data_IF_956116483402
#
_entry.id   IF_956116483402
#
_cell.length_a   1.000
_cell.length_b   1.000
_cell.length_c   1.000
_cell.angle_alpha   90.00
_cell.angle_beta   90.00
_cell.angle_gamma   90.00
#
_symmetry.space_group_name_H-M   'P 1'
#
loop_
_entity.id
_entity.type
_entity.pdbx_description
1 polymer ?
#
# COMPACT_ATOMS: atom_id res chain seq x y z
N UNK A 1 47.41 33.40 5.21
CA UNK A 1 46.23 33.30 5.88
C UNK A 1 45.29 33.96 5.05
N UNK A 2 43.90 33.17 5.37
CA UNK A 2 42.96 33.61 4.43
C UNK A 2 42.08 35.00 4.72
N UNK A 3 42.24 35.24 5.92
CA UNK A 3 41.89 36.36 7.27
C UNK A 3 41.87 38.09 6.60
N UNK A 4 40.85 38.58 5.99
CA UNK A 4 40.83 40.02 6.11
C UNK A 4 41.51 40.68 7.04
N UNK A 5 42.47 41.87 7.23
CA UNK A 5 42.72 42.48 8.13
C UNK A 5 41.73 42.72 9.52
N UNK A 6 40.98 43.43 9.12
CA UNK A 6 39.86 43.66 9.88
C UNK A 6 39.17 42.28 10.77
N UNK A 7 39.11 41.19 10.23
CA UNK A 7 38.87 39.44 11.05
C UNK A 7 39.70 39.44 11.93
N UNK A 8 41.38 39.76 11.17
CA UNK A 8 42.52 39.35 12.15
C UNK A 8 42.74 40.33 13.57
N UNK A 9 42.17 41.45 13.75
CA UNK A 9 42.10 42.26 14.17
C UNK A 9 40.72 42.00 15.46
N UNK A 10 39.54 41.46 14.83
CA UNK A 10 38.64 41.24 15.97
C UNK A 10 38.59 39.79 16.34
N UNK A 11 39.59 38.83 15.91
CA UNK A 11 39.80 37.52 16.54
C UNK A 11 40.85 37.94 17.39
N UNK A 12 42.19 38.49 17.19
CA UNK A 12 42.83 38.81 18.27
C UNK A 12 42.67 39.68 19.15
N UNK A 13 41.19 40.48 19.39
CA UNK A 13 40.92 40.96 20.59
C UNK A 13 39.84 39.92 21.48
N UNK A 14 39.10 39.64 20.40
CA UNK A 14 38.39 38.17 21.35
C UNK A 14 39.33 37.20 21.90
N UNK A 15 40.49 36.74 21.14
CA UNK A 15 41.52 36.38 22.06
C UNK A 15 42.39 36.85 23.50
N UNK A 16 42.11 38.03 23.17
CA UNK A 16 43.03 39.03 24.31
C UNK A 16 41.91 39.02 25.83
N UNK A 17 40.55 39.19 24.83
CA UNK A 17 39.95 39.07 26.41
C UNK A 17 39.17 38.02 26.89
N UNK A 18 38.90 36.90 25.87
CA UNK A 18 38.20 35.47 26.34
C UNK A 18 39.46 34.63 26.19
N UNK A 19 40.52 35.06 26.14
CA UNK A 19 41.55 33.73 25.85
C UNK A 19 41.53 32.44 25.15
N UNK A 20 41.53 31.27 24.83
CA UNK A 20 41.27 30.70 23.80
C UNK A 20 39.94 30.49 23.42
N UNK A 21 39.01 30.65 24.55
CA UNK A 21 37.24 30.33 24.29
C UNK A 21 37.04 31.34 23.51
N UNK A 22 38.03 32.92 23.40
CA UNK A 22 37.58 33.48 22.14
C UNK A 22 37.87 33.37 20.83
N UNK A 23 38.30 32.14 20.54
CA UNK A 23 38.42 31.86 19.32
C UNK A 23 37.72 30.74 18.75
N UNK A 24 36.76 30.36 19.50
CA UNK A 24 35.49 29.55 19.02
C UNK A 24 34.89 30.09 18.34
N UNK A 25 34.52 28.91 17.03
CA UNK A 25 33.34 30.08 15.75
C UNK A 25 31.94 30.15 17.01
N UNK A 26 31.51 31.41 16.95
CA UNK A 26 30.50 31.71 17.57
C UNK A 26 29.42 31.18 16.72
N UNK A 27 28.44 30.42 17.34
CA UNK A 27 27.85 29.12 16.68
C UNK A 27 26.84 30.55 16.33
N UNK A 28 26.07 30.86 14.94
CA UNK A 28 25.63 31.45 13.80
C UNK A 28 24.19 30.40 13.95
N UNK A 29 22.96 31.41 14.65
CA UNK A 29 22.11 30.12 14.98
C UNK A 29 20.99 31.97 15.63
N UNK A 30 19.86 32.12 14.84
CA UNK A 30 19.25 32.86 15.67
C UNK A 30 18.93 32.47 16.83
N UNK A 31 18.98 33.01 17.81
CA UNK A 31 18.79 32.74 19.12
C UNK A 31 17.05 33.27 19.46
N UNK A 32 16.11 31.93 19.43
CA UNK A 32 14.39 32.32 19.35
C UNK A 32 13.81 31.88 18.29
N UNK A 33 12.44 31.88 18.37
CA UNK A 33 11.79 32.09 17.04
C UNK A 33 11.90 33.27 16.22
N UNK A 34 11.86 32.93 14.54
CA UNK A 34 12.16 34.08 13.87
C UNK A 34 10.93 35.01 14.09
N UNK A 35 11.70 36.19 14.26
CA UNK A 35 10.41 37.45 14.67
C UNK A 35 9.37 37.66 13.50
N UNK A 36 9.16 37.00 12.21
CA UNK A 36 8.11 36.54 11.08
C UNK A 36 7.53 35.34 11.61
N UNK A 37 7.65 34.59 12.74
CA UNK A 37 6.96 33.59 12.54
C UNK A 37 5.76 33.67 13.41
N UNK A 38 4.73 32.95 12.76
CA UNK A 38 3.38 33.07 12.91
C UNK A 38 2.85 32.64 14.30
N UNK A 39 1.49 33.23 14.81
CA UNK A 39 1.17 32.94 16.24
C UNK A 39 0.82 31.23 16.21
N UNK A 40 0.93 30.67 17.11
CA UNK A 40 0.89 29.10 17.82
C UNK A 40 -0.56 28.84 17.08
N UNK A 41 -1.48 29.72 17.36
CA UNK A 41 -3.59 29.59 16.99
C UNK A 41 -3.34 29.50 15.27
N UNK A 42 -2.58 29.67 14.97
CA UNK A 42 -2.55 30.14 13.27
C UNK A 42 -1.60 28.89 12.44
N UNK A 43 -0.53 28.64 13.59
CA UNK A 43 0.16 27.48 12.93
C UNK A 43 -0.73 26.41 13.68
N UNK A 44 -1.46 26.06 14.33
CA UNK A 44 -2.56 25.27 14.80
C UNK A 44 -3.47 24.72 13.82
N UNK A 45 -4.13 26.67 13.68
CA UNK A 45 -4.83 26.25 12.37
C UNK A 45 -4.77 25.49 10.95
N UNK A 46 -3.83 25.43 10.38
CA UNK A 46 -2.78 25.65 9.32
C UNK A 46 -2.72 23.84 9.44
N UNK A 47 -2.28 23.41 10.45
CA UNK A 47 -1.76 21.96 10.80
C UNK A 47 -3.60 21.24 10.75
N UNK A 48 -4.30 21.68 11.50
CA UNK A 48 -6.16 21.20 11.50
C UNK A 48 -6.24 21.23 10.47
N UNK A 49 -6.32 22.04 9.64
CA UNK A 49 -6.63 22.42 8.35
C UNK A 49 -6.38 21.54 7.36
N UNK A 50 -4.96 21.51 7.25
CA UNK A 50 -4.05 20.22 6.22
C UNK A 50 -4.49 19.01 6.79
N UNK A 51 -4.40 18.30 7.85
CA UNK A 51 -4.87 17.29 8.22
C UNK A 51 -6.51 16.86 7.92
N UNK A 52 -7.36 18.03 7.85
CA UNK A 52 -8.79 17.72 7.58
C UNK A 52 -8.77 17.56 5.92
N UNK A 53 -7.62 18.20 5.20
CA UNK A 53 -7.98 18.27 3.62
C UNK A 53 -6.62 18.16 2.78
N UNK A 54 -5.85 16.89 3.28
CA UNK A 54 -4.70 16.68 3.17
C UNK A 54 -3.76 17.17 1.73
N UNK A 55 -5.09 17.25 0.59
CA UNK A 55 -4.76 16.74 -0.79
C UNK A 55 -4.62 18.77 -1.18
N UNK A 56 -5.18 19.36 -0.20
CA UNK A 56 -5.31 21.08 -0.68
C UNK A 56 -3.72 21.70 -0.28
N UNK A 57 -3.79 22.58 -1.80
CA UNK A 57 -2.07 23.30 -1.86
C UNK A 57 -2.11 24.55 -1.03
N UNK A 58 -0.74 25.02 -0.72
CA UNK A 58 -0.46 25.99 0.61
C UNK A 58 -1.40 27.16 0.22
N UNK A 59 -1.71 27.41 -1.20
CA UNK A 59 -2.44 28.72 -1.37
C UNK A 59 -3.74 28.34 -1.23
N UNK A 60 -4.40 27.55 -1.30
CA UNK A 60 -6.07 27.13 -1.02
C UNK A 60 -6.12 27.22 0.49
N UNK A 61 -5.19 26.63 1.41
CA UNK A 61 -5.21 26.55 2.54
C UNK A 61 -5.67 28.07 3.28
N UNK A 62 -4.33 28.95 2.56
CA UNK A 62 -4.28 30.50 2.77
C UNK A 62 -5.62 31.03 2.70
N UNK A 63 -6.52 30.74 1.61
CA UNK A 63 -7.71 31.47 1.22
C UNK A 63 -8.85 30.84 2.34
N UNK A 64 -8.63 29.14 1.88
CA UNK A 64 -9.59 28.29 3.14
C UNK A 64 -9.66 29.18 4.47
N UNK A 65 -8.63 29.42 5.10
CA UNK A 65 -8.13 29.62 6.00
C UNK A 65 -8.53 30.98 6.62
N UNK A 66 -8.62 32.61 5.23
CA UNK A 66 -9.05 33.83 5.25
C UNK A 66 -10.47 33.55 5.55
N UNK A 67 -10.92 33.03 5.16
CA UNK A 67 -12.72 32.87 4.96
C UNK A 67 -13.11 32.39 6.88
N UNK A 68 -11.99 31.86 7.08
CA UNK A 68 -12.04 32.02 8.76
C UNK A 68 -11.56 32.57 9.70
N UNK A 69 -11.20 33.94 8.95
CA UNK A 69 -10.47 34.77 9.87
C UNK A 69 -9.49 34.85 10.26
N UNK A 70 -8.87 34.02 9.62
CA UNK A 70 -6.91 33.57 10.05
C UNK A 70 -6.53 33.77 8.96
N UNK A 71 -5.30 35.16 8.96
CA UNK A 71 -4.59 35.31 7.50
C UNK A 71 -3.57 35.34 7.93
N UNK A 72 -3.00 34.07 6.74
CA UNK A 72 -1.65 33.82 6.17
C UNK A 72 -1.47 33.82 4.92
N UNK A 73 -0.49 33.95 4.48
CA UNK A 73 0.45 33.92 3.67
C UNK A 73 0.48 32.58 3.11
N UNK A 74 0.64 32.00 1.48
CA UNK A 74 0.92 30.72 1.19
C UNK A 74 2.43 30.17 1.38
N UNK A 75 3.43 31.34 1.88
CA UNK A 75 4.86 31.17 2.16
C UNK A 75 4.44 31.10 3.87
N UNK A 76 3.55 31.11 4.47
CA UNK A 76 3.41 31.18 5.67
C UNK A 76 3.05 29.76 6.23
N UNK A 77 2.20 29.06 5.28
CA UNK A 77 1.60 28.11 4.92
C UNK A 77 2.68 26.78 4.57
N UNK A 78 3.96 27.09 3.83
CA UNK A 78 4.88 26.22 3.47
C UNK A 78 5.76 26.46 4.56
N UNK A 79 6.37 27.31 5.32
CA UNK A 79 6.93 27.56 6.31
C UNK A 79 6.21 26.60 7.67
N UNK A 80 4.86 26.42 8.20
CA UNK A 80 4.77 25.66 9.01
C UNK A 80 4.50 24.51 8.36
N UNK A 81 4.41 23.62 7.40
CA UNK A 81 4.25 22.45 6.56
C UNK A 81 6.11 22.11 6.78
N UNK A 82 6.86 22.97 6.80
CA UNK A 82 8.51 22.75 6.60
C UNK A 82 8.50 22.36 8.10
N UNK A 83 8.42 22.52 9.09
CA UNK A 83 8.48 23.07 10.87
C UNK A 83 7.85 21.61 11.15
N UNK A 84 6.99 21.01 10.55
CA UNK A 84 6.24 19.96 10.58
C UNK A 84 6.53 18.73 9.77
N UNK A 85 7.01 18.62 8.69
CA UNK A 85 7.92 17.91 8.30
C UNK A 85 6.00 17.07 7.15
N UNK A 86 5.45 18.41 6.34
CA UNK A 86 4.24 18.19 5.74
C UNK A 86 4.19 18.79 4.49
N UNK A 87 5.08 19.01 4.22
CA UNK A 87 5.47 19.65 2.96
C UNK A 87 4.63 19.19 1.45
N UNK A 88 4.68 18.35 1.31
CA UNK A 88 4.43 17.04 0.33
C UNK A 88 3.04 16.61 0.44
N UNK A 89 1.72 16.48 -0.39
CA UNK A 89 0.75 15.50 -0.43
C UNK A 89 0.96 14.35 0.42
N UNK A 90 1.83 13.72 0.28
CA UNK A 90 2.30 12.41 0.92
C UNK A 90 2.52 12.31 2.25
N UNK A 91 3.15 13.50 2.69
CA UNK A 91 3.73 13.81 4.02
C UNK A 91 2.29 13.62 4.88
N UNK A 92 1.39 14.52 4.39
CA UNK A 92 0.59 14.74 5.10
C UNK A 92 -1.04 13.84 5.06
N UNK A 93 -0.46 12.96 4.12
CA UNK A 93 -1.99 11.53 4.10
C UNK A 93 -0.94 10.59 5.20
N UNK A 94 0.12 10.76 4.87
CA UNK A 94 1.30 9.58 6.20
C UNK A 94 1.05 9.91 7.30
N UNK A 95 0.91 11.49 7.95
CA UNK A 95 0.63 12.29 9.34
C UNK A 95 -0.98 11.69 9.37
N UNK A 96 -1.83 11.65 8.57
CA UNK A 96 -3.39 11.20 8.85
C UNK A 96 -3.39 10.14 9.11
N UNK A 97 -2.95 9.06 8.29
CA UNK A 97 -2.66 7.80 8.59
C UNK A 97 -1.91 7.41 9.93
N UNK A 98 -1.04 7.93 10.57
CA UNK A 98 -0.43 7.58 11.55
C UNK A 98 -1.62 7.92 13.08
N UNK A 99 -1.92 8.90 12.62
CA UNK A 99 -2.68 9.79 13.62
C UNK A 99 -4.59 8.81 13.93
N UNK A 100 -4.94 8.17 12.87
CA UNK A 100 -5.85 6.98 12.33
C UNK A 100 -5.29 6.03 13.42
N UNK A 101 -4.15 5.51 13.54
CA UNK A 101 -3.55 4.13 13.94
C UNK A 101 -3.29 4.28 15.26
N UNK A 102 -3.23 5.59 15.46
CA UNK A 102 -2.49 5.92 17.06
C UNK A 102 -3.54 6.07 18.49
N UNK A 103 -4.18 7.06 17.68
CA UNK A 103 -4.91 7.95 18.73
C UNK A 103 -6.53 7.38 18.61
N UNK A 104 -6.91 6.52 17.22
CA UNK A 104 -7.79 5.78 17.42
C UNK A 104 -8.90 7.14 16.71
N UNK A 105 -8.68 8.12 16.60
CA UNK A 105 -8.53 9.36 15.75
C UNK A 105 -10.21 8.80 14.53
N UNK A 106 -11.31 9.40 14.67
CA UNK A 106 -12.33 8.82 13.71
C UNK A 106 -11.82 9.41 12.00
N UNK A 107 -11.92 9.10 11.30
CA UNK A 107 -11.89 9.71 10.36
C UNK A 107 -13.02 10.13 9.43
N UNK A 108 -13.50 11.00 8.44
CA UNK A 108 -14.60 11.22 8.08
C UNK A 108 -14.70 10.77 6.88
N UNK A 109 -15.99 10.61 5.95
CA UNK A 109 -15.82 9.68 4.58
C UNK A 109 -15.01 10.24 3.71
N UNK A 110 -14.65 11.67 3.51
CA UNK A 110 -13.71 12.18 2.58
C UNK A 110 -12.39 11.77 2.57
N UNK A 111 -12.16 11.62 4.40
CA UNK A 111 -10.62 11.48 4.13
C UNK A 111 -10.25 10.09 4.15
N UNK A 112 -11.13 8.87 4.23
CA UNK A 112 -11.00 7.60 3.88
C UNK A 112 -10.98 7.54 2.82
N UNK A 113 -12.29 7.72 1.55
CA UNK A 113 -11.65 7.97 0.23
C UNK A 113 -10.39 8.18 -0.15
N UNK A 114 -9.95 9.61 0.69
CA UNK A 114 -8.44 10.10 -0.05
C UNK A 114 -7.64 8.80 0.22
N UNK A 115 -7.54 8.29 1.42
CA UNK A 115 -6.26 7.40 1.91
C UNK A 115 -7.14 6.07 1.44
N UNK A 116 -7.56 5.95 0.92
CA UNK A 116 -8.13 4.48 0.10
C UNK A 116 -7.16 4.52 -1.31
N UNK A 117 -7.33 6.12 -1.82
CA UNK A 117 -7.30 6.12 -3.46
C UNK A 117 -5.79 6.54 -3.51
N UNK A 118 -4.86 6.82 -2.12
CA UNK A 118 -3.48 7.28 -2.27
C UNK A 118 -2.43 6.18 -1.49
N UNK A 119 -3.06 5.52 -0.49
CA UNK A 119 -2.31 4.50 0.09
C UNK A 119 -2.89 2.98 0.13
N UNK A 120 -2.56 2.49 -0.40
CA UNK A 120 -2.67 1.29 -0.77
C UNK A 120 -2.63 0.44 0.85
N UNK A 121 -1.74 0.95 1.58
CA UNK A 121 -1.81 0.02 2.88
C UNK A 121 -2.32 0.29 3.76
N UNK A 122 -3.37 1.43 3.56
CA UNK A 122 -4.35 2.01 4.31
C UNK A 122 -5.73 1.06 4.02
N UNK A 123 -5.63 0.40 2.85
CA UNK A 123 -7.01 0.04 2.78
C UNK A 123 -6.58 -1.56 3.26
N UNK A 124 -5.53 -1.95 3.14
CA UNK A 124 -5.27 -3.54 3.78
C UNK A 124 -5.24 -3.39 5.39
N UNK A 125 -5.04 -2.33 6.31
CA UNK A 125 -5.39 -2.59 7.29
C UNK A 125 -6.65 -2.60 8.10
N UNK A 126 -8.00 -2.20 6.97
CA UNK A 126 -9.04 -2.57 7.13
C UNK A 126 -9.39 -3.92 6.94
N UNK A 127 -8.68 -4.80 6.48
CA UNK A 127 -8.92 -6.12 6.07
C UNK A 127 -8.35 -6.72 7.50
N UNK A 128 -9.12 -7.79 8.67
CA UNK A 128 -8.17 -8.35 9.28
C UNK A 128 -8.44 -9.41 8.83
N UNK A 129 -7.41 -10.90 8.61
CA UNK A 129 -7.54 -11.86 8.46
C UNK A 129 -6.18 -12.31 9.80
N UNK A 130 -6.81 -13.14 9.61
CA UNK A 130 -6.10 -13.84 10.69
C UNK A 130 -5.17 -15.24 10.36
N UNK A 131 -5.40 -16.13 9.57
CA UNK A 131 -4.85 -17.31 9.31
C UNK A 131 -4.57 -17.72 7.53
N UNK A 132 -4.45 -18.19 7.04
CA UNK A 132 -4.14 -18.20 5.49
C UNK A 132 -5.34 -19.50 5.17
N UNK A 133 -5.81 -18.71 4.32
CA UNK A 133 -7.08 -19.56 3.42
C UNK A 133 -8.29 -18.68 4.03
N UNK A 134 -8.30 -17.80 4.92
CA UNK A 134 -9.35 -16.99 5.60
C UNK A 134 -9.92 -16.22 4.55
N UNK A 135 -9.16 -15.77 3.85
CA UNK A 135 -9.08 -14.47 2.73
C UNK A 135 -8.05 -14.55 1.31
N UNK A 136 -8.86 -14.81 0.18
CA UNK A 136 -7.69 -14.94 -1.16
C UNK A 136 -8.04 -13.92 -1.44
N UNK A 137 -7.43 -13.14 -2.14
CA UNK A 137 -8.66 -12.19 -3.19
C UNK A 137 -7.70 -12.55 -4.56
N UNK A 138 -8.49 -11.72 -5.07
CA UNK A 138 -8.44 -12.10 -7.27
C UNK A 138 -8.86 -10.83 -7.64
N UNK A 139 -7.83 -11.06 -8.77
CA UNK A 139 -8.01 -9.39 -9.89
C UNK A 139 -7.79 -9.81 -11.22
N UNK A 140 -8.03 -9.26 -12.27
CA UNK A 140 -7.23 -9.40 -13.48
C UNK A 140 -6.39 -8.23 -13.85
N UNK A 141 -5.35 -8.13 -14.04
CA UNK A 141 -4.90 -6.85 -14.81
C UNK A 141 -4.28 -6.69 -16.14
N UNK A 142 -4.35 -5.82 -16.32
CA UNK A 142 -3.87 -5.89 -18.02
C UNK A 142 -2.50 -5.12 -18.16
N UNK A 143 -1.36 -5.92 -18.24
CA UNK A 143 -0.12 -5.79 -18.19
C UNK A 143 0.11 -5.46 -19.76
N UNK A 144 -0.30 -5.76 -20.64
CA UNK A 144 -0.28 -4.86 -21.99
C UNK A 144 -0.50 -5.14 -23.10
N UNK A 145 -0.08 -4.42 -24.20
CA UNK A 145 -0.19 -5.09 -25.76
C UNK A 145 1.22 -5.51 -26.39
N UNK A 146 1.30 -6.69 -26.49
CA UNK A 146 2.56 -7.71 -27.22
C UNK A 146 2.44 -7.52 -28.37
N UNK A 147 2.87 -7.19 -29.48
CA UNK A 147 3.32 -7.21 -31.10
C UNK A 147 3.02 -9.31 -31.60
N UNK A 148 2.15 -9.42 -32.23
CA UNK A 148 2.43 -9.93 -33.14
C UNK A 148 0.93 -11.42 -31.87
N UNK A 149 0.92 -11.08 -30.49
CA UNK A 149 0.06 -11.96 -29.66
C UNK A 149 -0.98 -10.85 -29.64
N UNK A 150 -1.07 -9.92 -29.51
CA UNK A 150 -2.38 -8.98 -28.87
C UNK A 150 -2.07 -8.77 -27.27
N UNK A 151 -3.61 -8.31 -27.12
CA UNK A 151 -3.76 -7.98 -25.58
C UNK A 151 -3.39 -9.17 -24.45
N UNK A 152 -2.52 -8.74 -23.67
CA UNK A 152 -2.32 -9.74 -22.35
C UNK A 152 -2.90 -9.39 -21.08
N UNK A 153 -3.57 -9.93 -20.35
CA UNK A 153 -4.52 -10.02 -19.01
C UNK A 153 -3.52 -10.92 -18.34
N UNK A 154 -3.45 -10.65 -17.11
CA UNK A 154 -3.04 -11.42 -15.44
C UNK A 154 -4.47 -11.51 -14.86
N UNK A 155 -4.25 -13.13 -14.65
CA UNK A 155 -5.37 -13.12 -13.56
C UNK A 155 -4.25 -13.47 -12.20
N UNK A 156 -4.35 -12.56 -11.47
CA UNK A 156 -3.64 -12.63 -9.91
C UNK A 156 -4.46 -12.76 -9.10
N UNK A 157 -4.05 -13.76 -8.31
CA UNK A 157 -4.65 -14.12 -7.08
C UNK A 157 -3.46 -13.99 -5.76
N UNK A 158 -3.65 -13.59 -4.67
CA UNK A 158 -3.44 -13.45 -3.31
C UNK A 158 -3.95 -13.85 -2.72
N UNK A 159 -3.48 -14.81 -1.70
CA UNK A 159 -3.60 -14.97 0.20
C UNK A 159 -3.43 -13.97 1.33
N UNK A 160 -4.18 -12.93 1.29
CA UNK A 160 -4.43 -11.97 2.24
C UNK A 160 -3.64 -11.76 3.71
N UNK A 161 -3.57 -13.41 4.32
CA UNK A 161 -2.61 -13.85 5.13
C UNK A 161 -1.01 -13.35 4.83
N UNK A 162 -0.92 -14.53 3.86
CA UNK A 162 0.35 -14.99 3.88
C UNK A 162 1.12 -13.79 2.98
N UNK A 163 0.48 -13.53 2.12
CA UNK A 163 0.62 -12.29 0.38
C UNK A 163 1.59 -13.29 -0.34
N UNK A 164 0.72 -14.81 -0.04
CA UNK A 164 1.46 -15.85 -1.14
C UNK A 164 0.90 -15.76 -2.41
N UNK A 165 1.51 -15.51 -3.44
CA UNK A 165 0.60 -14.73 -4.58
C UNK A 165 0.73 -15.92 -5.87
N UNK A 166 -0.15 -16.02 -7.07
CA UNK A 166 -0.11 -17.13 -7.82
C UNK A 166 -0.82 -15.49 -9.02
N UNK A 167 -0.33 -15.77 -10.17
CA UNK A 167 -0.69 -15.25 -11.45
C UNK A 167 -0.42 -16.12 -12.88
N UNK A 168 -1.78 -15.85 -13.68
CA UNK A 168 -1.74 -16.71 -14.91
C UNK A 168 -1.84 -16.00 -16.34
N UNK A 169 -0.71 -15.59 -16.90
CA UNK A 169 -1.23 -15.02 -18.58
C UNK A 169 -2.47 -15.36 -18.89
N UNK A 170 -3.47 -14.50 -19.60
CA UNK A 170 -4.28 -15.14 -20.68
C UNK A 170 -4.90 -13.61 -21.72
N UNK A 171 -4.82 -13.98 -22.92
CA UNK A 171 -5.22 -13.15 -24.50
C UNK A 171 -6.41 -12.84 -24.26
N UNK A 172 -7.51 -13.41 -23.26
CA UNK A 172 -8.97 -12.98 -22.74
C UNK A 172 -8.96 -12.64 -21.84
N UNK A 173 -10.02 -11.72 -21.39
CA UNK A 173 -10.47 -11.51 -19.67
C UNK A 173 -12.33 -12.04 -20.14
N UNK A 174 -12.08 -13.20 -19.76
CA UNK A 174 -13.64 -14.25 -19.22
C UNK A 174 -13.67 -14.94 -18.00
N UNK A 175 -14.98 -15.63 -17.60
CA UNK A 175 -15.12 -15.68 -16.45
C UNK A 175 -14.59 -17.34 -16.52
N UNK A 176 -13.98 -18.11 -17.24
CA UNK A 176 -13.37 -19.16 -17.65
C UNK A 176 -11.64 -19.20 -17.43
N UNK A 177 -10.90 -18.40 -17.63
CA UNK A 177 -9.88 -17.90 -17.36
C UNK A 177 -9.44 -17.48 -15.82
N UNK A 178 -10.71 -16.69 -15.05
CA UNK A 178 -10.75 -16.99 -13.67
C UNK A 178 -10.68 -18.35 -12.93
N UNK A 179 -11.39 -19.02 -13.14
CA UNK A 179 -11.91 -20.60 -13.13
C UNK A 179 -10.53 -21.20 -12.82
N UNK A 180 -9.85 -20.69 -14.30
CA UNK A 180 -9.20 -21.84 -14.47
C UNK A 180 -7.61 -21.36 -13.59
N UNK A 181 -7.61 -20.32 -13.37
CA UNK A 181 -6.05 -20.53 -12.09
C UNK A 181 -6.36 -20.71 -10.77
N UNK A 182 -7.31 -21.11 -10.49
CA UNK A 182 -8.52 -21.18 -9.14
C UNK A 182 -7.70 -22.45 -9.33
N UNK A 183 -8.58 -23.18 -10.34
CA UNK A 183 -8.46 -24.85 -10.28
C UNK A 183 -7.23 -25.32 -10.47
N UNK A 184 -6.24 -24.48 -11.56
CA UNK A 184 -5.18 -25.63 -11.31
C UNK A 184 -4.00 -25.24 -11.05
N UNK A 185 -3.57 -24.00 -10.26
CA UNK A 185 -2.53 -23.55 -9.46
C UNK A 185 -3.27 -23.44 -8.26
N UNK A 186 -4.28 -22.74 -7.93
CA UNK A 186 -4.63 -21.99 -6.23
C UNK A 186 -5.28 -23.71 -5.64
N UNK A 187 -6.22 -23.96 -6.05
CA UNK A 187 -6.96 -25.03 -5.11
C UNK A 187 -5.62 -26.03 -5.18
N UNK A 188 -5.15 -26.85 -6.05
CA UNK A 188 -3.85 -27.57 -5.66
C UNK A 188 -2.87 -27.36 -5.03
N UNK A 189 -2.69 -25.74 -4.83
CA UNK A 189 -1.51 -26.05 -3.62
C UNK A 189 -1.91 -25.76 -2.14
N UNK A 190 -3.40 -25.36 -1.70
CA UNK A 190 -3.92 -25.42 -0.49
C UNK A 190 -4.43 -26.69 -0.50
N UNK A 191 -4.83 -27.38 -1.39
CA UNK A 191 -4.68 -29.42 -0.94
C UNK A 191 -3.65 -29.90 -0.52
N UNK A 192 -2.38 -29.32 -1.38
CA UNK A 192 -1.03 -30.22 -1.15
C UNK A 192 -0.71 -29.92 0.26
N UNK A 193 -1.09 -28.50 0.81
CA UNK A 193 -0.79 -28.65 2.66
C UNK A 193 -2.31 -29.06 3.79
N UNK A 194 -3.05 -29.35 2.84
CA UNK A 194 -4.48 -30.08 3.65
C UNK A 194 -5.20 -29.06 3.86
N UNK A 195 -5.47 -27.80 3.12
CA UNK A 195 -5.97 -26.85 3.78
C UNK A 195 -7.05 -26.49 2.64
N UNK A 196 -7.85 -25.23 3.02
CA UNK A 196 -8.69 -24.71 2.00
C UNK A 196 -8.85 -23.37 2.27
N UNK A 197 -9.69 -22.64 1.08
CA UNK A 197 -10.17 -21.47 1.31
C UNK A 197 -11.58 -20.95 1.70
N UNK A 198 -11.76 -20.27 2.58
CA UNK A 198 -12.88 -20.23 3.33
C UNK A 198 -13.71 -18.69 2.18
N UNK A 199 -13.67 -17.78 1.82
CA UNK A 199 -13.79 -16.69 1.39
C UNK A 199 -12.71 -16.23 -0.06
N UNK A 200 -13.20 -16.24 -1.35
CA UNK A 200 -12.71 -15.53 -2.07
C UNK A 200 -13.41 -13.92 -1.89
N UNK A 201 -12.67 -12.47 -2.72
CA UNK A 201 -12.90 -11.21 -2.30
C UNK A 201 -12.39 -10.79 -3.99
N UNK A 202 -13.09 -10.40 -4.85
CA UNK A 202 -13.48 -9.98 -6.26
C UNK A 202 -13.56 -8.66 -6.24
N UNK A 203 -13.17 -8.06 -7.29
CA UNK A 203 -13.94 -6.95 -8.07
C UNK A 203 -15.16 -7.15 -8.63
N UNK A 204 -16.43 -5.88 -9.02
CA UNK A 204 -17.26 -6.38 -9.26
C UNK A 204 -17.45 -6.59 -11.13
N UNK A 205 -16.38 -7.11 -11.52
CA UNK A 205 -15.58 -7.36 -12.91
C UNK A 205 -16.96 -8.82 -13.28
N UNK A 206 -16.80 -7.84 -14.94
CA UNK A 206 -17.55 -9.37 -15.19
C UNK A 206 -17.10 -10.60 -15.34
N UNK A 207 -15.86 -10.61 -15.29
CA UNK A 207 -15.27 -12.10 -15.46
C UNK A 207 -15.55 -13.16 -14.14
N UNK A 208 -15.95 -12.33 -12.62
CA UNK A 208 -16.29 -12.60 -11.20
C UNK A 208 -17.62 -12.61 -11.11
N UNK A 209 -18.45 -11.36 -11.52
CA UNK A 209 -19.64 -11.64 -10.96
C UNK A 209 -20.68 -11.83 -12.19
N UNK A 210 -21.72 -12.31 -11.75
CA UNK A 210 -23.11 -12.41 -12.89
C UNK A 210 -24.61 -13.36 -12.34
N UNK A 211 -24.94 -13.30 -13.11
CA UNK A 211 -26.14 -14.16 -12.03
C UNK A 211 -25.66 -15.48 -11.26
N UNK A 212 -25.88 -15.74 -10.31
CA UNK A 212 -25.36 -16.82 -9.43
C UNK A 212 -25.57 -18.09 -10.18
N UNK A 213 -26.88 -18.54 -10.96
CA UNK A 213 -26.87 -19.85 -11.42
C UNK A 213 -26.78 -20.15 -12.62
N UNK A 214 -26.38 -18.85 -12.92
CA UNK A 214 -25.88 -18.96 -14.95
C UNK A 214 -23.89 -18.88 -14.64
N UNK A 215 -23.88 -17.73 -14.14
CA UNK A 215 -22.21 -17.37 -13.69
C UNK A 215 -21.34 -18.54 -13.79
N UNK A 216 -20.37 -18.80 -14.71
CA UNK A 216 -19.29 -19.82 -14.32
C UNK A 216 -18.61 -19.58 -13.21
N UNK A 217 -18.19 -18.57 -13.16
CA UNK A 217 -17.13 -18.28 -11.83
C UNK A 217 -17.95 -18.79 -10.40
N UNK A 218 -19.26 -18.35 -10.14
CA UNK A 218 -20.38 -18.21 -8.98
C UNK A 218 -20.62 -19.47 -9.05
N UNK A 219 -20.64 -20.52 -9.99
CA UNK A 219 -21.13 -21.84 -9.90
C UNK A 219 -19.95 -22.30 -9.49
N UNK A 220 -18.35 -22.32 -10.31
CA UNK A 220 -17.13 -22.72 -9.51
C UNK A 220 -17.35 -22.62 -8.19
N UNK A 221 -17.30 -21.72 -7.86
CA UNK A 221 -16.97 -21.45 -6.04
C UNK A 221 -18.10 -21.85 -5.68
N UNK A 222 -19.56 -21.81 -5.78
CA UNK A 222 -20.49 -22.93 -5.09
C UNK A 222 -20.05 -24.35 -5.25
N UNK A 223 -19.70 -24.81 -6.59
CA UNK A 223 -18.88 -26.69 -6.10
C UNK A 223 -18.12 -26.48 -5.28
N UNK A 224 -17.12 -25.42 -5.18
CA UNK A 224 -15.65 -25.84 -4.14
C UNK A 224 -16.22 -25.45 -2.60
N UNK A 225 -17.33 -25.09 -2.45
CA UNK A 225 -18.12 -24.74 -1.00
C UNK A 225 -17.39 -23.52 -0.36
N UNK A 226 -16.89 -22.26 -1.37
CA UNK A 226 -16.07 -20.88 -1.20
C UNK A 226 -16.98 -19.95 -1.18
N UNK A 227 -16.97 -19.31 -0.31
CA UNK A 227 -17.89 -17.82 -0.07
C UNK A 227 -17.34 -16.87 -1.11
N UNK A 228 -18.08 -16.14 -1.82
CA UNK A 228 -17.77 -15.23 -2.91
C UNK A 228 -18.02 -13.81 -2.62
N UNK A 229 -17.52 -13.41 -2.06
CA UNK A 229 -17.16 -11.43 -1.38
C UNK A 229 -17.16 -10.72 -2.58
N UNK A 230 -17.75 -9.74 -3.22
CA UNK A 230 -17.75 -8.44 -4.14
C UNK A 230 -17.31 -7.36 -2.92
N UNK A 231 -16.37 -6.57 -3.57
CA UNK A 231 -16.38 -4.94 -3.19
C UNK A 231 -17.64 -4.28 -3.57
N UNK A 232 -17.81 -3.75 -2.57
CA UNK A 232 -18.81 -2.46 -2.17
C UNK A 232 -18.75 -1.75 -3.61
N UNK A 233 -19.81 -1.24 -4.72
CA UNK A 233 -19.86 -0.69 -5.46
C UNK A 233 -19.38 1.24 -4.75
N UNK A 234 -18.86 1.80 -5.19
CA UNK A 234 -18.06 3.04 -4.54
C UNK A 234 -17.41 2.86 -3.50
N UNK A 235 -16.61 2.02 -2.72
CA UNK A 235 -16.16 1.69 -1.78
C UNK A 235 -15.11 0.40 -2.26
N UNK A 236 -13.87 1.13 -2.96
CA UNK A 236 -12.76 0.06 -2.96
C UNK A 236 -11.59 -0.44 -2.10
N UNK A 237 -12.36 -0.44 -0.86
CA UNK A 237 -11.77 -0.78 0.60
C UNK A 237 -11.19 -2.07 0.13
N UNK A 238 -11.36 -3.16 -0.49
CA UNK A 238 -10.81 -4.68 -0.62
C UNK A 238 -9.62 -5.31 -1.59
N UNK A 239 -9.28 -4.59 -2.53
CA UNK A 239 -8.56 -4.92 -2.95
C UNK A 239 -6.74 -4.53 -3.24
N UNK A 240 -6.57 -3.65 -1.79
CA UNK A 240 -5.24 -3.46 -1.48
C UNK A 240 -4.06 -4.76 -1.55
N UNK A 241 -4.95 -5.16 -0.92
CA UNK A 241 -3.74 -6.86 -1.41
C UNK A 241 -3.49 -6.67 -2.44
N UNK A 242 -4.25 -7.05 -3.35
CA UNK A 242 -3.69 -7.89 -4.91
C UNK A 242 -3.26 -6.29 -5.93
N UNK A 243 -3.63 -5.21 -5.48
CA UNK A 243 -3.35 -3.98 -5.85
C UNK A 243 -1.75 -3.85 -5.39
N UNK A 244 -1.37 -4.28 -4.42
CA UNK A 244 0.33 -4.06 -3.63
C UNK A 244 1.05 -5.43 -4.70
N UNK A 245 0.24 -5.68 -4.93
CA UNK A 245 1.09 -7.31 -5.30
C UNK A 245 0.79 -6.90 -6.95
N UNK A 246 0.21 -6.22 -7.73
CA UNK A 246 -0.01 -6.39 -9.33
C UNK A 246 1.27 -4.18 -9.06
N UNK A 247 1.25 -4.17 -8.20
CA UNK A 247 2.25 -2.94 -8.42
C UNK A 247 3.82 -3.16 -8.38
N UNK A 248 4.06 -4.69 -7.52
CA UNK A 248 5.26 -5.66 -7.14
C UNK A 248 5.46 -5.99 -8.90
N UNK A 249 4.50 -6.91 -9.12
CA UNK A 249 4.76 -7.13 -10.24
C UNK A 249 5.31 -6.61 -11.51
N UNK A 250 4.57 -5.33 -11.29
CA UNK A 250 5.16 -4.57 -12.76
C UNK A 250 6.32 -3.37 -12.34
N UNK A 251 6.72 -3.37 -10.98
CA UNK A 251 8.07 -2.66 -11.14
C UNK A 251 9.27 -3.66 -10.93
N UNK A 252 8.75 -4.85 -10.60
CA UNK A 252 9.67 -5.86 -10.42
C UNK A 252 9.97 -6.76 -11.07
N UNK A 253 9.15 -7.00 -12.06
CA UNK A 253 9.25 -8.41 -13.04
C UNK A 253 9.07 -7.63 -14.44
N UNK A 254 7.38 -7.03 -14.65
CA UNK A 254 7.11 -6.74 -15.95
C UNK A 254 7.70 -5.69 -16.65
N UNK A 255 8.14 -4.49 -15.92
CA UNK A 255 8.66 -3.27 -16.51
C UNK A 255 10.31 -3.97 -16.95
N UNK A 256 11.07 -4.37 -16.23
CA UNK A 256 12.27 -5.25 -16.36
C UNK A 256 12.12 -6.22 -17.39
N UNK A 257 11.27 -6.79 -17.23
CA UNK A 257 11.50 -8.15 -18.34
C UNK A 257 10.88 -7.44 -19.74
N UNK A 258 10.23 -6.56 -19.75
CA UNK A 258 9.67 -6.02 -21.20
C UNK A 258 10.64 -4.60 -21.90
N UNK A 259 11.56 -4.67 -21.07
CA UNK A 259 13.01 -4.03 -21.54
C UNK A 259 13.86 -4.77 -22.28
N UNK A 260 14.20 -6.10 -21.11
CA UNK A 260 15.41 -6.60 -21.90
C UNK A 260 14.40 -8.26 -22.04
N UNK A 261 13.66 -8.50 -22.73
CA UNK A 261 13.27 -9.42 -22.93
C UNK A 261 11.88 -9.70 -24.26
N UNK A 262 12.49 -9.90 -25.43
CA UNK A 262 11.43 -10.06 -26.76
C UNK A 262 10.65 -11.54 -26.47
N UNK A 263 9.37 -11.37 -26.18
CA UNK A 263 8.20 -12.31 -25.99
C UNK A 263 7.71 -12.59 -27.23
N UNK A 264 7.92 -13.82 -27.73
CA UNK A 264 7.50 -14.78 -29.00
C UNK A 264 6.25 -15.39 -28.69
N UNK A 265 5.95 -15.32 -27.16
CA UNK A 265 4.24 -15.94 -27.31
C UNK A 265 4.29 -15.90 -25.69
N UNK A 266 2.68 -16.45 -25.54
CA UNK A 266 2.22 -15.99 -24.07
C UNK A 266 2.75 -17.14 -23.04
N UNK A 267 3.34 -18.32 -23.52
CA UNK A 267 3.91 -19.49 -22.90
C UNK A 267 4.93 -18.92 -22.42
N UNK A 268 6.17 -18.19 -23.44
CA UNK A 268 7.41 -17.89 -22.65
C UNK A 268 7.75 -16.76 -21.83
N UNK A 269 6.27 -15.77 -21.43
CA UNK A 269 6.15 -15.06 -20.78
C UNK A 269 5.53 -15.77 -19.24
N UNK A 270 4.67 -16.59 -19.66
CA UNK A 270 4.27 -17.04 -18.57
C UNK A 270 5.73 -18.18 -17.73
N UNK A 271 6.24 -18.41 -18.55
CA UNK A 271 7.54 -19.24 -17.84
C UNK A 271 8.39 -18.24 -17.02
N UNK A 272 8.53 -16.63 -17.62
CA UNK A 272 9.57 -16.50 -16.84
C UNK A 272 8.71 -15.39 -15.70
N UNK A 273 7.62 -15.32 -15.88
CA UNK A 273 6.17 -14.85 -14.53
C UNK A 273 6.56 -16.23 -13.38
N UNK A 274 6.33 -17.41 -13.82
CA UNK A 274 6.44 -18.47 -13.17
C UNK A 274 7.79 -18.42 -12.22
N UNK A 275 8.70 -18.40 -12.87
CA UNK A 275 10.24 -18.12 -12.14
C UNK A 275 10.47 -17.00 -11.04
N UNK A 276 9.55 -15.90 -11.74
CA UNK A 276 9.50 -14.50 -10.44
C UNK A 276 8.75 -14.79 -9.39
N UNK A 277 7.08 -15.08 -9.76
CA UNK A 277 6.26 -15.63 -8.67
C UNK A 277 7.46 -16.97 -7.54
N UNK A 278 7.81 -17.62 -7.88
CA UNK A 278 9.09 -18.71 -7.36
C UNK A 278 9.97 -18.08 -6.68
N UNK A 279 10.33 -17.14 -6.86
CA UNK A 279 11.68 -16.12 -5.57
C UNK A 279 10.79 -15.15 -5.11
N UNK A 280 9.61 -14.53 -6.03
CA UNK A 280 8.76 -13.60 -4.72
C UNK A 280 7.98 -14.65 -3.67
N UNK A 281 7.97 -15.92 -3.52
CA UNK A 281 6.75 -16.39 -2.46
C UNK A 281 8.09 -17.26 -1.52
N UNK A 282 9.11 -17.58 -2.20
CA UNK A 282 10.14 -18.41 -1.33
C UNK A 282 11.31 -17.30 -1.18
N UNK A 283 11.73 -16.53 -1.63
CA UNK A 283 13.15 -15.58 -1.50
C UNK A 283 13.19 -14.44 -1.00
N UNK A 284 11.93 -13.58 -1.84
CA UNK A 284 11.85 -12.67 -1.54
C UNK A 284 11.28 -12.08 -0.07
N UNK A 285 11.99 -11.20 0.88
CA UNK A 285 11.47 -10.58 1.94
C UNK A 285 10.12 -9.56 2.15
N UNK A 286 9.41 -9.43 3.08
CA UNK A 286 8.41 -8.75 3.06
C UNK A 286 8.36 -8.14 4.14
N UNK A 287 7.88 -6.54 3.73
CA UNK A 287 8.47 -5.32 4.97
C UNK A 287 6.79 -5.00 5.19
N UNK A 288 5.87 -5.81 4.57
CA UNK A 288 4.34 -5.27 4.70
C UNK A 288 4.19 -5.99 6.38
N UNK A 289 2.55 -5.30 6.81
CA UNK A 289 1.97 -5.44 8.29
C UNK A 289 2.34 -7.25 8.54
N UNK A 290 2.53 -7.54 9.10
CA UNK A 290 2.73 -8.94 10.06
C UNK A 290 3.81 -9.39 9.19
N UNK A 291 4.24 -9.06 8.31
CA UNK A 291 5.54 -10.12 7.49
C UNK A 291 6.79 -10.05 8.14
N UNK A 292 7.08 -9.14 9.01
CA UNK A 292 8.62 -8.93 9.79
C UNK A 292 9.50 -9.53 8.65
N UNK A 293 9.50 -9.27 7.52
CA UNK A 293 10.83 -9.55 7.02
C UNK A 293 10.46 -11.29 6.11
N UNK A 294 9.56 -11.69 6.37
CA UNK A 294 9.50 -13.61 6.39
C UNK A 294 9.19 -13.32 5.10
N UNK A 295 9.59 -14.45 4.16
CA UNK A 295 9.03 -14.81 3.10
C UNK A 295 7.14 -15.04 3.00
N UNK A 296 6.32 -15.10 2.07
CA UNK A 296 4.77 -15.28 1.62
C UNK A 296 4.90 -16.74 1.82
N UNK A 297 5.89 -17.63 1.79
CA UNK A 297 5.74 -19.08 1.90
C UNK A 297 5.87 -19.44 3.37
N UNK A 298 7.12 -18.71 4.26
CA UNK A 298 6.95 -18.80 5.52
C UNK A 298 6.21 -18.53 6.35
N UNK A 299 5.39 -17.31 5.63
CA UNK A 299 4.06 -16.76 6.33
C UNK A 299 2.69 -17.81 5.82
N UNK A 300 2.61 -18.20 4.52
CA UNK A 300 1.42 -19.36 4.16
C UNK A 300 1.69 -20.45 5.51
N UNK A 301 2.57 -21.16 5.90
CA UNK A 301 3.03 -22.38 6.39
C UNK A 301 2.46 -21.65 8.05
N UNK A 302 3.44 -20.60 8.66
CA UNK A 302 2.85 -20.29 10.14
C UNK A 302 1.10 -20.09 9.91
N UNK A 303 0.34 -19.30 8.73
CA UNK A 303 -0.61 -19.34 9.04
C UNK A 303 -1.89 -20.26 8.83
N UNK A 304 -1.21 -21.55 8.65
CA UNK A 304 -2.04 -22.75 8.56
C UNK A 304 -2.15 -23.04 9.89
N UNK A 305 -0.83 -23.13 10.73
CA UNK A 305 -0.86 -23.08 12.08
C UNK A 305 -1.77 -22.28 13.23
N UNK A 306 -2.06 -21.64 12.72
CA UNK A 306 -3.09 -20.32 13.26
C UNK A 306 -4.48 -20.64 13.23
N UNK A 307 -4.59 -21.64 11.99
CA UNK A 307 -6.10 -21.75 11.89
C UNK A 307 -7.21 -22.72 12.61
N UNK A 308 -8.33 -22.27 13.13
CA UNK A 308 -9.09 -22.78 13.97
C UNK A 308 -9.49 -24.16 13.80
N UNK A 309 -9.37 -24.89 14.26
CA UNK A 309 -10.07 -26.71 14.35
C UNK A 309 -11.09 -26.57 13.69
N UNK A 310 -11.52 -27.46 12.78
CA UNK A 310 -12.52 -27.57 12.39
C UNK A 310 -13.80 -27.98 13.59
N UNK A 311 -14.73 -27.42 13.25
CA UNK A 311 -15.54 -27.98 14.22
C UNK A 311 -16.57 -28.54 13.70
N UNK A 312 -16.87 -28.65 12.51
CA UNK A 312 -17.64 -29.51 11.48
C UNK A 312 -16.94 -31.38 11.49
N UNK A 313 -15.81 -31.43 11.93
CA UNK A 313 -15.53 -33.00 12.09
C UNK A 313 -16.12 -33.40 13.71
N UNK A 314 -16.64 -32.70 14.39
CA UNK A 314 -16.99 -32.94 15.43
C UNK A 314 -18.29 -33.04 15.53
N UNK A 315 -19.33 -32.20 14.64
CA UNK A 315 -20.66 -32.62 14.61
C UNK A 315 -20.72 -34.58 13.96
N UNK A 316 -20.25 -34.53 12.55
CA UNK A 316 -19.99 -35.86 12.10
C UNK A 316 -19.96 -36.99 12.57
N UNK A 317 -18.67 -36.71 14.14
CA UNK A 317 -18.79 -37.83 15.47
C UNK A 317 -19.40 -37.80 16.02
N UNK A 318 -20.33 -36.44 16.56
CA UNK A 318 -21.51 -36.88 17.40
C UNK A 318 -23.17 -37.66 16.72
N UNK A 319 -22.71 -37.75 15.58
CA UNK A 319 -23.95 -37.90 14.85
C UNK A 319 -24.18 -39.56 13.98
N UNK A 320 -22.65 -40.27 14.76
CA UNK A 320 -22.30 -41.54 14.43
C UNK A 320 -22.78 -42.45 15.52
#
# INVERSE_FOLDING_TARGET
MGYSRQQFYEIRRNYQTYGSAGLLDKVSGCRGPHPNRVAQEVEDAVLAHSLRHPTHGALRVAQELALQSVTISSGGVRGVWSRHELLSRHDRLLRLERAHSETGFELSGEQIDILERFSPEFRERQIEVDYTGQLVAVDTFFVGHLKGIGKVYLQSVIDCFSRYGWGRLYTSKLPLTAVHVLNTDVLPHFEAYEARIETILSDNGREFCGRPDHHPYELFLQLEGIEHRTTKVRRPQSNGFVERFHRTLLDEHFRVAGRTTWYESVEQMQSDLDAYLQTYNEKRPHQGRMMEGRTPLKMFEHGLTLRPADTDDERMNEAA
#
